data_IF_682804514230
#
_entry.id   IF_682804514230
#
_cell.length_a   1.000
_cell.length_b   1.000
_cell.length_c   1.000
_cell.angle_alpha   90.00
_cell.angle_beta   90.00
_cell.angle_gamma   90.00
#
_symmetry.space_group_name_H-M   'P 1'
#
loop_
_entity.id
_entity.type
_entity.pdbx_description
1 polymer ?
#
# COMPACT_ATOMS: atom_id res chain seq x y z
N UNK A 1 -10.98 12.10 4.84
CA UNK A 1 -10.72 12.02 3.30
C UNK A 1 -11.94 12.10 2.56
N UNK A 2 -12.92 12.47 3.37
CA UNK A 2 -14.22 12.62 2.55
C UNK A 2 -14.43 13.65 1.15
N UNK A 3 -13.72 14.36 1.22
CA UNK A 3 -14.17 15.57 0.07
C UNK A 3 -13.11 15.94 -0.72
N UNK A 4 -11.86 15.25 -1.04
CA UNK A 4 -10.62 15.49 -1.84
C UNK A 4 -11.43 15.21 -3.38
N UNK A 5 -12.23 14.76 -3.84
CA UNK A 5 -12.86 15.07 -5.65
C UNK A 5 -13.65 16.47 -5.21
N UNK A 6 -13.79 17.29 -4.42
CA UNK A 6 -14.37 18.14 -4.71
C UNK A 6 -13.59 19.81 -4.77
N UNK A 7 -12.39 19.12 -4.67
CA UNK A 7 -10.93 20.09 -5.02
C UNK A 7 -10.57 19.85 -6.59
N UNK A 8 -10.71 18.84 -7.27
CA UNK A 8 -10.66 18.64 -8.45
C UNK A 8 -9.23 17.72 -8.33
N UNK A 9 -8.97 17.16 -7.47
CA UNK A 9 -7.95 16.06 -7.24
C UNK A 9 -8.00 14.75 -7.36
N UNK A 10 -7.47 14.09 -8.80
CA UNK A 10 -7.67 13.02 -9.18
C UNK A 10 -7.74 12.37 -7.49
N UNK A 11 -8.80 11.00 -7.51
CA UNK A 11 -8.02 10.30 -5.94
C UNK A 11 -7.26 9.26 -6.66
N UNK A 12 -6.85 8.88 -7.68
CA UNK A 12 -5.66 7.90 -7.94
C UNK A 12 -5.06 8.81 -7.47
N UNK A 13 -4.09 10.04 -7.92
CA UNK A 13 -3.01 11.10 -7.00
C UNK A 13 -3.00 11.24 -6.10
N UNK A 14 -4.11 11.29 -5.86
CA UNK A 14 -4.11 10.83 -3.83
C UNK A 14 -3.77 9.90 -3.29
N UNK A 15 -4.05 9.01 -3.77
CA UNK A 15 -3.84 7.36 -2.87
C UNK A 15 -2.42 7.01 -3.64
N UNK A 16 -2.02 7.22 -4.65
CA UNK A 16 -0.18 6.75 -4.98
C UNK A 16 0.47 8.08 -4.32
N UNK A 17 0.03 9.07 -3.97
CA UNK A 17 0.85 10.10 -3.31
C UNK A 17 0.94 9.21 -1.85
N UNK A 18 -0.22 8.69 -1.30
CA UNK A 18 -0.15 8.32 0.17
C UNK A 18 0.65 6.73 -0.04
N UNK A 19 0.81 6.26 -1.02
CA UNK A 19 1.69 5.05 -0.78
C UNK A 19 3.06 4.99 -1.08
N UNK A 20 3.55 6.28 -1.64
CA UNK A 20 4.38 7.07 -1.96
C UNK A 20 5.22 7.47 -0.17
N UNK A 21 4.56 8.06 0.20
CA UNK A 21 4.59 8.34 1.78
C UNK A 21 4.92 7.15 2.76
N UNK A 22 4.42 6.30 2.65
CA UNK A 22 4.17 4.86 3.49
C UNK A 22 5.29 4.01 2.79
N UNK A 23 5.49 4.06 1.68
CA UNK A 23 7.01 3.13 0.78
C UNK A 23 8.09 4.44 1.97
N UNK A 24 8.33 5.45 2.07
CA UNK A 24 9.30 5.89 2.54
C UNK A 24 9.67 6.40 3.79
N UNK A 25 8.25 6.19 4.37
CA UNK A 25 8.37 5.78 6.08
C UNK A 25 8.71 4.56 6.07
N UNK A 26 7.77 3.33 5.37
CA UNK A 26 8.66 2.35 6.08
C UNK A 26 10.51 2.27 5.88
N UNK A 27 10.65 2.45 4.58
CA UNK A 27 12.10 2.48 4.37
C UNK A 27 13.31 3.42 5.68
N UNK A 28 12.55 4.51 5.64
CA UNK A 28 13.33 5.06 7.17
C UNK A 28 12.87 4.66 7.90
N UNK A 29 12.32 3.75 8.56
CA UNK A 29 11.90 3.21 9.86
C UNK A 29 12.82 1.58 9.65
N UNK A 30 13.03 1.25 8.47
CA UNK A 30 14.10 0.29 8.97
C UNK A 30 15.89 0.56 8.97
N UNK A 31 15.62 1.98 8.19
CA UNK A 31 16.80 2.61 8.60
C UNK A 31 17.30 2.72 9.54
N UNK A 32 16.68 3.58 10.51
CA UNK A 32 16.86 3.53 11.76
C UNK A 32 16.32 2.65 12.34
N UNK A 33 16.82 1.22 12.21
CA UNK A 33 16.36 -0.04 13.18
C UNK A 33 15.49 -0.09 13.74
N UNK A 34 14.08 0.67 13.93
CA UNK A 34 12.49 0.05 14.20
C UNK A 34 12.20 -0.95 13.59
N UNK A 35 11.93 -1.28 12.37
CA UNK A 35 12.05 -2.74 11.22
C UNK A 35 12.93 -3.36 11.08
N UNK A 36 12.54 -4.55 10.73
CA UNK A 36 13.50 -5.21 10.48
C UNK A 36 13.68 -5.48 8.88
N UNK A 37 14.87 -5.22 8.04
CA UNK A 37 15.32 -5.28 6.94
C UNK A 37 13.97 -6.13 6.28
N UNK A 38 13.98 -7.07 6.61
CA UNK A 38 13.35 -7.89 5.68
C UNK A 38 11.62 -7.91 5.98
N UNK A 39 10.92 -6.54 6.56
CA UNK A 39 9.57 -6.19 6.39
C UNK A 39 9.62 -5.35 4.87
N UNK A 40 10.59 -5.25 4.18
CA UNK A 40 10.85 -4.40 3.21
C UNK A 40 9.99 -5.31 2.05
N UNK A 41 10.01 -6.71 2.45
CA UNK A 41 9.07 -7.64 1.62
C UNK A 41 7.90 -7.41 1.26
N UNK A 42 7.01 -6.48 2.09
CA UNK A 42 6.03 -5.72 1.90
C UNK A 42 5.33 -5.11 0.32
N UNK A 43 7.09 -4.68 -0.05
CA UNK A 43 6.95 -3.70 -1.01
C UNK A 43 6.33 -4.43 -2.45
N UNK A 44 6.30 -5.91 -2.09
CA UNK A 44 5.80 -6.78 -3.59
C UNK A 44 4.40 -6.74 -3.51
N UNK A 45 3.58 -6.37 -2.70
CA UNK A 45 2.28 -5.74 -2.39
C UNK A 45 1.71 -4.27 -3.73
N UNK A 46 2.52 -3.46 -3.52
CA UNK A 46 2.47 -2.05 -4.24
C UNK A 46 2.17 -2.04 -5.26
N UNK A 47 3.03 -2.83 -6.66
CA UNK A 47 2.20 -3.13 -7.68
C UNK A 47 0.84 -3.97 -7.95
N UNK A 48 0.55 -5.03 -7.18
CA UNK A 48 -0.75 -5.38 -6.82
C UNK A 48 -1.86 -4.30 -6.48
N UNK A 49 -1.48 -3.38 -5.52
CA UNK A 49 -2.40 -2.25 -5.05
C UNK A 49 -2.43 -1.33 -6.16
N UNK A 50 -1.17 -1.02 -6.57
CA UNK A 50 -1.34 -0.33 -8.03
C UNK A 50 -2.76 -0.40 -9.60
N UNK A 51 -2.39 -1.77 -9.38
CA UNK A 51 -3.24 -2.55 -10.81
C UNK A 51 -4.29 -2.44 -10.61
N UNK A 52 -4.73 -2.86 -8.82
CA UNK A 52 -6.21 -2.53 -8.36
C UNK A 52 -6.47 -1.43 -8.47
N UNK A 53 -6.39 -0.33 -8.57
CA UNK A 53 -6.71 1.04 -8.36
C UNK A 53 -6.78 1.26 -9.79
N UNK A 54 -5.72 1.30 -10.94
CA UNK A 54 -6.25 1.35 -12.23
C UNK A 54 -7.60 0.76 -12.29
N UNK A 55 -7.89 -0.03 -12.20
CA UNK A 55 -8.51 -1.27 -12.77
C UNK A 55 -9.80 -1.04 -12.02
N UNK A 56 -9.92 -0.30 -10.85
CA UNK A 56 -11.09 0.05 -10.01
C UNK A 56 -11.94 0.98 -10.87
N UNK A 57 -11.65 1.54 -12.07
CA UNK A 57 -12.51 2.53 -12.32
C UNK A 57 -13.21 1.66 -13.57
N UNK A 58 -12.67 0.77 -14.25
CA UNK A 58 -13.67 0.05 -15.20
C UNK A 58 -14.80 -1.42 -14.29
N UNK A 59 -14.14 -1.57 -13.16
CA UNK A 59 -15.19 -2.59 -12.38
C UNK A 59 -15.13 -2.30 -11.02
N UNK A 60 -15.62 -1.74 -10.36
CA UNK A 60 -15.73 -1.93 -8.87
C UNK A 60 -16.16 -3.04 -7.85
N UNK A 61 -17.01 -3.73 -8.91
CA UNK A 61 -17.37 -4.55 -8.14
C UNK A 61 -16.36 -6.03 -8.07
N UNK A 62 -16.03 -6.37 -9.12
CA UNK A 62 -14.84 -7.21 -8.68
C UNK A 62 -13.50 -6.95 -8.51
N UNK A 63 -13.48 -5.73 -8.94
CA UNK A 63 -11.61 -5.59 -8.40
C UNK A 63 -11.56 -5.36 -6.84
N UNK A 64 -12.89 -4.55 -6.33
CA UNK A 64 -12.67 -3.77 -4.62
C UNK A 64 -12.47 -5.05 -4.10
N UNK A 65 -13.11 -6.79 -4.51
CA UNK A 65 -12.61 -7.24 -3.74
C UNK A 65 -11.24 -8.01 -4.20
N UNK A 66 -10.17 -7.81 -5.04
CA UNK A 66 -9.06 -8.00 -5.45
C UNK A 66 -8.74 -7.10 -4.65
N UNK A 67 -8.91 -6.09 -4.08
CA UNK A 67 -8.20 -4.75 -3.48
C UNK A 67 -7.98 -5.01 -2.16
N UNK A 68 -9.29 -5.79 -1.40
CA UNK A 68 -9.14 -5.83 0.06
C UNK A 68 -8.52 -6.94 0.24
N UNK A 69 -7.80 -8.12 -0.91
CA UNK A 69 -7.29 -9.03 -0.65
C UNK A 69 -5.91 -8.79 -0.45
N UNK A 70 -5.54 -7.81 -1.65
CA UNK A 70 -3.78 -7.19 -1.83
C UNK A 70 -3.76 -6.63 -0.58
N UNK A 71 -4.86 -6.08 -0.13
CA UNK A 71 -4.27 -4.77 1.35
C UNK A 71 -4.17 -5.47 2.01
N UNK A 72 -4.65 -6.63 2.54
CA UNK A 72 -4.68 -7.72 3.39
C UNK A 72 -3.08 -8.42 3.30
N UNK A 73 -2.45 -8.74 2.31
CA UNK A 73 -1.62 -8.76 2.49
C UNK A 73 -0.60 -8.37 2.75
N UNK A 74 -0.53 -7.05 2.83
CA UNK A 74 0.77 -6.18 3.58
C UNK A 74 0.54 -5.99 4.94
N UNK A 75 -0.29 -6.13 6.00
CA UNK A 75 -0.07 -6.31 7.60
C UNK A 75 0.50 -7.32 7.31
N UNK A 76 0.36 -8.69 7.18
CA UNK A 76 0.93 -9.89 7.07
C UNK A 76 2.35 -10.23 6.82
N UNK A 77 2.44 -9.65 5.63
CA UNK A 77 3.96 -9.61 5.07
C UNK A 77 4.89 -8.72 6.07
N UNK A 78 4.32 -7.39 6.62
CA UNK A 78 4.69 -6.79 7.35
C UNK A 78 5.37 -7.35 8.96
N UNK A 79 4.36 -8.29 9.78
CA UNK A 79 4.48 -9.46 10.87
C UNK A 79 5.42 -10.57 10.25
N UNK A 80 5.01 -10.94 9.26
CA UNK A 80 5.90 -12.12 8.83
C UNK A 80 7.60 -11.97 8.98
N UNK A 81 7.92 -10.53 7.91
CA UNK A 81 9.04 -9.60 8.06
C UNK A 81 10.08 -9.36 9.67
N UNK A 82 8.55 -8.99 10.18
CA UNK A 82 9.53 -8.33 11.77
C UNK A 82 9.76 -9.86 12.47
N UNK A 83 9.12 -10.46 12.70
CA UNK A 83 9.18 -12.24 13.30
C UNK A 83 10.11 -13.11 12.86
N UNK A 84 10.69 -12.83 11.44
CA UNK A 84 11.74 -13.67 10.76
C UNK A 84 13.17 -13.17 10.96
N UNK A 85 12.54 -11.25 10.31
CA UNK A 85 13.98 -10.66 10.16
C UNK A 85 14.39 -10.09 11.82
N UNK A 86 13.52 -10.31 12.60
CA UNK A 86 14.73 -9.66 14.09
C UNK A 86 15.10 -10.47 14.99
#
# INVERSE_FOLDING_TARGET
AYKVWQYGISLEWYIMSWFLFVFVYQVFLIAVGILAPMTALTFLTFPGLIACLVLLKANFRKVGGYLVIVAALYPILLLVGQIVGG
#
